data_IF_280050122590
#
_entry.id   IF_280050122590
#
_cell.length_a   1.000
_cell.length_b   1.000
_cell.length_c   1.000
_cell.angle_alpha   90.00
_cell.angle_beta   90.00
_cell.angle_gamma   90.00
#
_symmetry.space_group_name_H-M   'P 1'
#
loop_
_entity.id
_entity.type
_entity.pdbx_description
1 polymer ?
#
# COMPACT_ATOMS: atom_id res chain seq x y z
N UNK A 1 24.25 21.05 24.52
CA UNK A 1 24.41 20.44 23.76
C UNK A 1 23.21 20.12 22.52
N UNK A 2 21.80 20.87 22.70
CA UNK A 2 20.71 20.88 21.69
C UNK A 2 20.51 22.24 21.33
N UNK A 3 21.29 23.09 21.46
CA UNK A 3 21.12 24.46 20.87
C UNK A 3 22.21 24.05 19.10
N UNK A 4 23.35 23.37 19.20
CA UNK A 4 24.34 22.94 18.15
C UNK A 4 23.54 22.61 16.86
N UNK A 5 22.72 21.62 17.29
CA UNK A 5 21.85 20.60 16.13
C UNK A 5 20.74 21.55 15.74
N UNK A 6 20.37 22.64 16.62
CA UNK A 6 19.38 23.67 15.91
C UNK A 6 19.71 24.68 14.67
N UNK A 7 21.12 24.88 14.88
CA UNK A 7 21.48 25.65 14.14
C UNK A 7 22.21 25.53 12.46
N UNK A 8 22.67 24.19 12.98
CA UNK A 8 22.88 22.92 11.95
C UNK A 8 22.11 22.92 10.70
N UNK A 9 20.88 22.57 11.38
CA UNK A 9 19.90 22.30 10.15
C UNK A 9 18.94 23.38 9.45
N UNK A 10 19.01 24.57 10.33
CA UNK A 10 18.69 26.12 9.55
C UNK A 10 19.66 26.59 8.57
N UNK A 11 21.36 26.06 8.96
CA UNK A 11 21.78 26.35 7.90
C UNK A 11 22.15 25.50 6.60
N UNK A 12 21.71 24.21 6.89
CA UNK A 12 21.50 22.86 5.80
C UNK A 12 20.08 23.14 5.28
N UNK A 13 19.47 23.99 5.85
CA UNK A 13 18.22 24.46 4.98
C UNK A 13 18.54 25.64 4.13
N UNK A 14 18.79 26.66 4.75
CA UNK A 14 19.68 27.87 3.76
C UNK A 14 20.41 27.65 2.34
N UNK A 15 21.24 26.91 2.61
CA UNK A 15 22.11 26.30 1.61
C UNK A 15 21.34 25.39 1.01
N UNK A 16 20.27 24.71 0.70
CA UNK A 16 19.51 24.58 -0.24
C UNK A 16 18.44 25.37 -0.95
N UNK A 17 18.14 26.29 -0.78
CA UNK A 17 17.16 27.29 -1.35
C UNK A 17 18.35 28.65 -1.58
N UNK A 18 18.78 28.47 -2.64
CA UNK A 18 19.89 29.39 -3.32
C UNK A 18 19.38 30.88 -2.96
N UNK A 19 20.15 31.80 -2.46
CA UNK A 19 20.21 33.34 -2.04
C UNK A 19 19.84 33.60 -3.39
N UNK A 20 18.30 33.51 -3.90
CA UNK A 20 17.74 34.68 -4.78
C UNK A 20 17.08 35.82 -4.53
N UNK A 21 17.89 36.77 -3.44
CA UNK A 21 17.25 37.98 -3.15
C UNK A 21 17.70 38.68 -4.53
N UNK A 22 17.55 38.88 -5.81
CA UNK A 22 17.94 39.93 -6.84
C UNK A 22 16.68 41.04 -6.07
N UNK A 23 16.73 42.33 -5.57
CA UNK A 23 16.21 43.38 -5.08
C UNK A 23 15.85 43.88 -6.11
N UNK A 24 14.59 43.24 -6.96
CA UNK A 24 14.08 44.00 -8.10
C UNK A 24 12.92 45.13 -7.19
N UNK A 25 13.14 46.43 -7.70
CA UNK A 25 12.71 47.54 -7.28
C UNK A 25 11.28 47.34 -7.86
N UNK A 26 10.26 47.04 -7.50
CA UNK A 26 8.84 46.77 -8.16
C UNK A 26 7.77 47.71 -7.66
N UNK A 27 7.78 48.56 -8.18
CA UNK A 27 6.76 49.65 -7.96
C UNK A 27 5.28 49.22 -7.70
N UNK A 28 4.90 48.09 -7.69
CA UNK A 28 2.97 47.28 -7.14
C UNK A 28 2.86 46.73 -6.57
N UNK A 29 2.12 46.75 -5.34
CA UNK A 29 1.83 45.84 -4.47
C UNK A 29 1.32 44.17 -5.09
N UNK A 30 1.06 44.46 -6.48
CA UNK A 30 0.43 43.62 -7.33
C UNK A 30 1.74 42.42 -7.58
N UNK A 31 2.28 43.42 -8.07
CA UNK A 31 4.00 42.41 -8.73
C UNK A 31 4.32 41.67 -7.57
N UNK A 32 4.62 42.38 -6.56
CA UNK A 32 5.57 41.91 -5.41
C UNK A 32 4.67 40.43 -4.70
N UNK A 33 2.97 40.55 -4.73
CA UNK A 33 2.38 39.05 -4.53
C UNK A 33 2.55 38.31 -5.39
N UNK A 34 2.44 38.55 -6.59
CA UNK A 34 3.17 37.48 -7.75
C UNK A 34 3.88 37.00 -8.12
N UNK A 35 4.76 37.66 -7.65
CA UNK A 35 6.42 36.98 -7.19
C UNK A 35 6.43 36.02 -6.10
N UNK A 36 5.93 36.56 -5.25
CA UNK A 36 5.70 36.15 -3.83
C UNK A 36 5.17 34.29 -4.23
N UNK A 37 3.86 34.81 -4.58
CA UNK A 37 3.20 33.27 -5.36
C UNK A 37 3.86 32.23 -6.06
N UNK A 38 4.16 32.95 -6.89
CA UNK A 38 5.82 32.25 -7.83
C UNK A 38 6.73 31.25 -7.37
N UNK A 39 7.39 31.75 -5.96
CA UNK A 39 8.13 31.76 -5.44
C UNK A 39 7.66 30.45 -4.14
N UNK A 40 6.70 30.64 -3.92
CA UNK A 40 6.25 29.90 -2.64
C UNK A 40 5.72 28.79 -3.94
N UNK A 41 5.05 29.20 -4.94
CA UNK A 41 4.89 27.70 -5.71
C UNK A 41 6.22 26.82 -6.04
N UNK A 42 7.10 27.43 -6.53
CA UNK A 42 8.35 26.78 -6.65
C UNK A 42 9.11 25.77 -5.44
N UNK A 43 8.78 26.40 -4.46
CA UNK A 43 9.59 25.84 -3.00
C UNK A 43 8.79 24.75 -2.84
N UNK A 44 7.57 24.58 -3.05
CA UNK A 44 6.68 23.73 -2.73
C UNK A 44 6.83 23.06 -4.01
N UNK A 45 7.31 22.63 -5.40
CA UNK A 45 7.92 21.51 -6.07
C UNK A 45 9.01 21.31 -5.68
N UNK A 46 9.63 22.43 -4.99
CA UNK A 46 11.00 21.08 -5.06
C UNK A 46 10.92 20.40 -3.39
N UNK A 47 10.60 21.12 -2.58
CA UNK A 47 10.07 20.33 -1.39
C UNK A 47 9.58 18.89 -1.81
N UNK A 48 8.64 18.86 -2.93
CA UNK A 48 8.08 17.32 -3.23
C UNK A 48 9.24 16.82 -3.86
N UNK A 49 9.89 17.03 -4.64
CA UNK A 49 11.18 16.43 -5.47
C UNK A 49 11.82 15.91 -4.03
N UNK A 50 12.60 16.80 -3.03
CA UNK A 50 13.17 16.33 -2.17
C UNK A 50 12.45 14.64 -1.19
N UNK A 51 11.49 15.23 -1.17
CA UNK A 51 10.39 14.43 -0.18
C UNK A 51 10.46 13.18 -0.96
N UNK A 52 10.15 12.95 -2.26
CA UNK A 52 10.28 11.87 -3.57
C UNK A 52 11.68 10.95 -3.25
N UNK A 53 12.77 11.92 -3.49
CA UNK A 53 14.24 11.69 -3.49
C UNK A 53 14.39 10.69 -2.30
N UNK A 54 14.36 11.21 -1.14
CA UNK A 54 13.89 10.48 0.22
C UNK A 54 13.29 9.93 0.32
N UNK A 55 12.79 9.48 -0.15
CA UNK A 55 11.63 8.03 0.08
C UNK A 55 12.61 6.94 -0.72
N UNK A 56 12.99 7.20 -2.17
CA UNK A 56 13.70 6.86 -2.72
C UNK A 56 15.18 5.72 -1.90
N UNK A 57 15.93 7.18 -1.58
CA UNK A 57 17.39 6.44 -0.64
C UNK A 57 16.78 5.45 0.60
N UNK A 58 15.84 6.41 1.41
CA UNK A 58 14.57 5.16 2.44
C UNK A 58 14.61 3.78 1.74
N UNK A 59 14.24 3.49 0.80
CA UNK A 59 14.61 2.45 0.06
C UNK A 59 15.09 1.59 -0.63
N UNK A 60 16.51 1.93 -0.94
CA UNK A 60 17.27 1.51 -0.98
C UNK A 60 17.97 0.81 0.16
N UNK A 61 18.06 2.04 1.43
CA UNK A 61 18.67 1.58 2.99
C UNK A 61 18.06 0.53 3.09
N UNK A 62 16.33 0.65 3.58
CA UNK A 62 16.15 -0.56 4.44
C UNK A 62 15.91 -2.20 3.53
N UNK A 63 15.99 -1.71 1.80
CA UNK A 63 16.26 -3.14 1.47
C UNK A 63 17.86 -3.74 1.78
N UNK A 64 18.81 -3.02 1.82
CA UNK A 64 20.11 -3.57 1.72
C UNK A 64 20.34 -4.29 3.56
N UNK A 65 19.92 -2.92 4.02
CA UNK A 65 19.41 -3.72 5.93
C UNK A 65 18.67 -5.02 6.21
N UNK A 66 17.79 -4.99 5.28
CA UNK A 66 16.86 -5.89 5.64
C UNK A 66 17.92 -7.57 5.33
N UNK A 67 18.28 -7.32 3.31
CA UNK A 67 18.87 -8.49 2.54
C UNK A 67 20.30 -8.74 3.36
N UNK A 68 20.92 -8.42 4.07
CA UNK A 68 22.02 -8.46 4.63
C UNK A 68 22.19 -8.37 5.94
N UNK A 69 20.64 -8.93 6.42
CA UNK A 69 20.31 -8.70 7.81
C UNK A 69 21.26 -7.97 9.06
N UNK A 70 21.27 -6.63 8.32
CA UNK A 70 22.42 -5.47 9.47
C UNK A 70 21.43 -5.25 10.78
N UNK A 71 20.25 -5.23 11.06
CA UNK A 71 19.26 -5.65 12.11
C UNK A 71 19.70 -6.23 12.96
N UNK A 72 20.45 -7.14 12.97
CA UNK A 72 21.16 -7.89 13.53
C UNK A 72 22.28 -7.30 14.53
N UNK A 73 22.53 -5.97 14.18
CA UNK A 73 23.84 -5.24 15.12
C UNK A 73 22.84 -4.54 15.80
N UNK A 74 22.10 -4.12 15.96
CA UNK A 74 21.49 -3.64 16.97
C UNK A 74 20.59 -4.40 18.20
N UNK A 75 20.89 -5.87 18.10
CA UNK A 75 20.49 -7.24 18.96
C UNK A 75 18.95 -7.71 18.29
N UNK A 76 18.70 -7.07 17.03
CA UNK A 76 16.98 -7.40 16.49
C UNK A 76 17.42 -8.96 16.05
N UNK A 77 16.61 -9.57 16.30
CA UNK A 77 16.26 -11.18 16.10
C UNK A 77 15.58 -10.92 14.41
N UNK A 78 14.40 -10.05 14.00
CA UNK A 78 13.83 -10.23 13.52
C UNK A 78 13.95 -8.81 12.28
N UNK A 79 13.83 -8.61 11.18
CA UNK A 79 13.86 -7.30 10.57
C UNK A 79 12.14 -6.45 10.68
N UNK A 80 11.10 -6.94 11.21
CA UNK A 80 10.24 -6.70 11.65
C UNK A 80 10.12 -5.88 12.75
N UNK A 81 10.81 -6.64 14.03
CA UNK A 81 11.20 -5.69 14.86
C UNK A 81 12.16 -4.55 14.93
N UNK A 82 12.91 -4.79 13.93
CA UNK A 82 13.85 -3.49 13.84
C UNK A 82 13.11 -2.66 13.00
N UNK A 83 12.14 -2.81 12.03
CA UNK A 83 10.75 -1.86 11.68
C UNK A 83 9.94 -1.07 12.57
N UNK A 84 9.78 -1.84 13.78
CA UNK A 84 8.91 -1.58 14.73
C UNK A 84 9.58 -0.12 15.62
N UNK A 85 11.26 -0.42 15.90
CA UNK A 85 11.84 0.45 16.37
C UNK A 85 11.62 1.61 15.87
N UNK A 86 11.17 2.02 14.33
CA UNK A 86 11.62 3.48 13.73
C UNK A 86 10.16 3.90 13.49
N UNK A 87 10.81 5.40 13.26
CA UNK A 87 9.38 6.12 12.46
C UNK A 87 8.49 6.05 11.69
N UNK A 88 8.96 5.27 10.47
CA UNK A 88 8.69 4.50 9.65
C UNK A 88 7.28 4.10 9.92
N UNK A 89 6.09 3.73 9.53
CA UNK A 89 5.51 2.96 10.21
C UNK A 89 5.16 1.33 8.95
N UNK A 90 5.25 0.33 10.19
CA UNK A 90 5.39 -0.96 9.18
C UNK A 90 4.93 -1.06 7.96
N UNK A 91 3.53 -0.69 7.78
CA UNK A 91 2.96 -0.65 6.24
C UNK A 91 3.93 -0.16 4.73
N UNK A 92 4.48 1.08 5.50
CA UNK A 92 5.40 1.78 4.68
C UNK A 92 6.20 1.39 4.51
N UNK A 93 7.18 0.42 5.30
CA UNK A 93 8.32 0.19 4.97
C UNK A 93 8.05 -1.14 4.76
N UNK A 94 7.21 -1.96 4.49
CA UNK A 94 7.09 -3.08 3.47
C UNK A 94 6.62 -2.54 2.26
N UNK A 95 5.65 -1.50 1.67
CA UNK A 95 5.37 -0.97 0.56
C UNK A 95 6.66 -0.69 -0.07
N UNK A 96 7.57 0.10 0.46
CA UNK A 96 8.82 0.39 0.31
C UNK A 96 9.83 -0.66 -0.39
N UNK A 97 9.96 -1.93 0.39
CA UNK A 97 10.66 -2.73 0.43
C UNK A 97 9.94 -3.31 -0.97
N UNK A 98 8.90 -3.49 -1.19
CA UNK A 98 7.90 -4.10 -2.36
C UNK A 98 8.46 -3.38 -3.61
N UNK A 99 7.95 -1.72 -3.90
CA UNK A 99 8.34 -1.22 -5.15
C UNK A 99 10.16 -1.28 -5.16
N UNK A 100 10.98 -1.22 -4.47
CA UNK A 100 12.18 -1.20 -4.87
C UNK A 100 12.34 -2.66 -5.59
N UNK A 101 12.14 -3.92 -4.84
CA UNK A 101 12.30 -4.90 -5.57
C UNK A 101 11.83 -4.83 -6.90
N UNK A 102 10.86 -4.45 -7.56
CA UNK A 102 10.40 -4.21 -8.41
C UNK A 102 11.13 -3.44 -9.30
N UNK A 103 12.06 -2.27 -9.24
CA UNK A 103 12.99 -1.10 -9.63
C UNK A 103 14.43 -2.78 -10.18
N UNK A 104 14.35 -3.55 -9.11
CA UNK A 104 15.65 -4.49 -9.06
C UNK A 104 15.45 -5.49 -10.22
N UNK A 105 13.57 -5.26 -10.56
CA UNK A 105 13.48 -6.73 -11.47
C UNK A 105 13.08 -5.77 -12.82
N UNK A 106 13.39 -4.25 -13.02
CA UNK A 106 12.84 -3.84 -13.78
C UNK A 106 12.01 -3.36 -14.76
N UNK A 107 10.97 -3.72 -13.97
CA UNK A 107 10.18 -3.32 -14.17
C UNK A 107 9.14 -2.12 -14.09
N UNK A 108 10.15 -1.56 -12.87
CA UNK A 108 9.59 0.12 -12.42
C UNK A 108 11.20 0.56 -12.58
N UNK A 109 11.52 1.99 -13.22
CA UNK A 109 12.60 2.64 -13.44
C UNK A 109 12.01 3.62 -12.17
N UNK A 110 13.27 4.30 -11.42
CA UNK A 110 13.28 5.59 -10.83
C UNK A 110 12.63 6.83 -11.11
N UNK A 111 13.00 6.90 -12.51
CA UNK A 111 12.52 8.34 -13.11
C UNK A 111 11.18 8.22 -13.33
N UNK A 112 9.90 7.05 -13.69
CA UNK A 112 9.01 6.52 -13.74
C UNK A 112 8.25 7.10 -12.06
N UNK A 113 8.93 6.29 -11.27
CA UNK A 113 8.68 6.64 -9.73
C UNK A 113 8.74 8.19 -9.23
N UNK A 114 9.93 9.08 -9.79
CA UNK A 114 9.84 10.31 -9.71
C UNK A 114 9.08 11.54 -10.51
N UNK A 115 8.37 10.75 -11.60
CA UNK A 115 7.16 11.85 -12.19
C UNK A 115 5.93 11.23 -11.70
N UNK A 116 5.55 9.87 -11.51
CA UNK A 116 4.31 9.49 -11.31
C UNK A 116 4.11 9.48 -9.62
N UNK A 117 5.01 8.96 -8.65
CA UNK A 117 4.73 9.10 -7.26
C UNK A 117 4.37 8.05 -6.88
N UNK A 118 4.73 7.59 -5.61
CA UNK A 118 4.79 6.38 -4.83
C UNK A 118 3.30 5.57 -5.11
N UNK A 119 2.76 6.53 -4.67
CA UNK A 119 0.95 6.29 -4.71
C UNK A 119 0.53 5.45 -5.85
N UNK A 120 0.64 5.95 -6.81
CA UNK A 120 0.44 5.57 -8.07
C UNK A 120 0.84 4.33 -8.78
N UNK A 121 2.62 4.22 -8.47
CA UNK A 121 3.48 3.10 -8.91
C UNK A 121 3.00 1.76 -7.95
N UNK A 122 2.65 2.49 -6.77
CA UNK A 122 1.87 0.71 -5.80
C UNK A 122 0.43 0.65 -6.19
N UNK A 123 0.05 1.62 -7.08
CA UNK A 123 -1.59 0.78 -7.58
C UNK A 123 -1.42 0.67 -8.64
N UNK A 124 -0.28 0.75 -10.16
CA UNK A 124 0.13 0.10 -11.03
C UNK A 124 0.31 -1.82 -10.35
N UNK A 125 1.47 -1.73 -9.08
CA UNK A 125 2.07 -3.04 -9.08
C UNK A 125 0.92 -3.70 -8.60
N UNK A 126 -0.45 -2.81 -7.84
CA UNK A 126 -1.21 -3.80 -7.10
C UNK A 126 -2.17 -4.37 -8.07
N UNK A 127 -2.82 -3.43 -9.13
CA UNK A 127 -3.32 -3.66 -10.35
C UNK A 127 -2.55 -4.54 -10.90
N UNK A 128 -1.34 -4.56 -11.44
CA UNK A 128 -0.75 -5.66 -12.06
C UNK A 128 -1.03 -6.52 -11.24
N UNK A 129 -0.86 -6.91 -10.16
CA UNK A 129 -1.34 -8.50 -9.48
C UNK A 129 -2.96 -8.36 -9.54
N UNK A 130 -3.67 -7.94 -9.82
CA UNK A 130 -4.66 -8.27 -9.74
C UNK A 130 -4.97 -8.94 -11.32
N UNK A 131 -4.22 -8.16 -12.45
CA UNK A 131 -4.07 -8.93 -13.92
C UNK A 131 -3.60 -9.91 -13.68
N UNK A 132 -2.76 -9.81 -13.39
CA UNK A 132 -1.49 -11.33 -13.54
C UNK A 132 -2.59 -12.31 -12.71
N UNK A 133 -3.00 -11.91 -12.07
CA UNK A 133 -3.73 -13.27 -11.42
C UNK A 133 -4.90 -14.13 -12.44
N UNK A 134 -5.06 -13.11 -13.45
CA UNK A 134 -5.55 -13.56 -14.26
C UNK A 134 -5.23 -14.55 -15.57
N UNK A 135 -3.92 -13.74 -15.62
CA UNK A 135 -3.24 -14.66 -17.32
C UNK A 135 -1.82 -15.43 -16.88
N UNK A 136 -1.76 -16.02 -15.73
CA UNK A 136 -0.25 -16.70 -15.85
C UNK A 136 -0.78 -17.61 -14.69
N UNK A 137 -1.55 -18.53 -15.24
CA UNK A 137 -1.12 -20.30 -14.30
C UNK A 137 -2.26 -21.24 -14.98
N UNK A 138 -1.73 -21.25 -16.81
CA UNK A 138 -2.01 -22.27 -17.22
C UNK A 138 -0.35 -23.28 -17.03
N UNK A 139 -0.41 -24.05 -16.54
CA UNK A 139 0.54 -25.19 -16.24
C UNK A 139 1.00 -24.93 -14.34
N UNK A 140 0.12 -25.28 -13.84
CA UNK A 140 0.70 -25.76 -12.43
C UNK A 140 -0.75 -26.62 -11.79
N UNK A 141 -1.13 -28.11 -11.69
CA UNK A 141 -1.66 -28.63 -11.17
C UNK A 141 -1.00 -28.84 -10.14
N UNK A 142 -1.90 -28.20 -9.00
CA UNK A 142 -2.03 -28.22 -7.96
C UNK A 142 -3.84 -27.62 -7.09
N UNK A 143 -4.26 -28.91 -6.80
CA UNK A 143 -5.56 -27.92 -5.62
C UNK A 143 -5.28 -27.39 -4.46
N UNK A 144 -4.91 -26.30 -5.19
CA UNK A 144 -5.51 -25.02 -4.30
C UNK A 144 -6.87 -24.25 -4.02
N UNK A 145 -7.54 -24.49 -3.00
CA UNK A 145 -8.51 -24.14 -2.76
C UNK A 145 -8.12 -22.58 -2.43
N UNK A 146 -9.40 -21.99 -2.93
CA UNK A 146 -10.12 -20.96 -2.91
C UNK A 146 -10.88 -20.47 -1.90
N UNK A 147 -10.31 -19.51 -0.77
CA UNK A 147 -10.92 -19.37 0.06
C UNK A 147 -12.60 -18.70 0.33
N UNK A 148 -13.12 -19.03 0.68
CA UNK A 148 -14.72 -18.43 0.33
C UNK A 148 -14.98 -18.07 1.73
N UNK A 149 -15.11 -16.58 2.30
CA UNK A 149 -15.31 -15.85 3.22
C UNK A 149 -16.86 -15.65 2.94
N UNK A 150 -17.35 -16.44 4.71
CA UNK A 150 -18.69 -16.16 4.60
C UNK A 150 -19.24 -15.04 6.26
N UNK A 151 -19.54 -13.81 6.10
CA UNK A 151 -20.10 -13.54 7.71
C UNK A 151 -21.39 -14.10 7.68
N UNK A 152 -21.56 -14.78 8.87
CA UNK A 152 -22.68 -15.40 8.99
C UNK A 152 -23.12 -14.66 10.76
N UNK A 153 -24.46 -14.11 10.70
CA UNK A 153 -24.72 -13.49 11.65
C UNK A 153 -25.50 -14.43 12.91
N UNK A 154 -25.40 -15.79 12.96
CA UNK A 154 -25.93 -16.46 13.81
C UNK A 154 -24.95 -17.18 14.32
N UNK A 155 -25.10 -17.64 15.44
CA UNK A 155 -23.84 -18.10 16.50
C UNK A 155 -23.62 -19.92 16.21
N UNK A 156 -24.60 -20.44 16.03
CA UNK A 156 -24.62 -21.86 16.55
C UNK A 156 -23.98 -22.24 14.54
N UNK A 157 -24.52 -21.17 13.64
CA UNK A 157 -24.63 -21.82 13.13
C UNK A 157 -22.68 -21.38 12.41
N UNK A 158 -22.13 -20.02 13.34
CA UNK A 158 -20.96 -19.92 12.75
C UNK A 158 -20.51 -21.25 13.46
N UNK A 159 -20.41 -21.67 14.55
CA UNK A 159 -19.60 -22.83 15.26
C UNK A 159 -20.06 -24.10 14.52
N UNK A 160 -21.47 -24.22 13.72
CA UNK A 160 -21.12 -25.53 12.91
C UNK A 160 -20.31 -25.34 11.99
N UNK A 161 -20.43 -23.89 11.21
CA UNK A 161 -19.31 -23.94 10.00
C UNK A 161 -17.76 -23.79 10.18
N UNK A 162 -17.48 -23.64 11.11
CA UNK A 162 -16.39 -23.17 12.13
C UNK A 162 -15.42 -24.97 12.33
N UNK A 163 -16.35 -25.32 13.48
CA UNK A 163 -16.12 -26.72 13.80
C UNK A 163 -15.21 -27.73 13.10
N UNK A 164 -16.04 -27.99 11.55
CA UNK A 164 -15.34 -28.62 11.03
C UNK A 164 -15.61 -27.78 9.20
N UNK A 165 -14.56 -27.22 8.97
CA UNK A 165 -14.60 -26.72 7.37
C UNK A 165 -14.62 -28.04 6.58
N UNK A 166 -13.70 -29.61 6.73
CA UNK A 166 -14.17 -30.32 5.66
C UNK A 166 -15.23 -30.67 5.40
N UNK A 167 -16.22 -30.75 6.41
CA UNK A 167 -17.43 -30.95 6.86
C UNK A 167 -18.53 -30.29 5.97
N UNK A 168 -18.17 -29.02 6.00
CA UNK A 168 -19.25 -28.12 5.30
C UNK A 168 -18.86 -28.19 4.06
N UNK A 169 -17.54 -28.42 3.63
CA UNK A 169 -17.16 -28.69 2.16
C UNK A 169 -18.41 -29.94 1.54
N UNK A 170 -17.74 -30.92 2.04
CA UNK A 170 -18.40 -31.88 1.84
C UNK A 170 -19.93 -32.19 2.14
N UNK A 171 -20.52 -31.50 2.81
CA UNK A 171 -21.88 -31.54 2.69
C UNK A 171 -22.08 -30.43 1.47
N UNK A 172 -21.89 -29.10 1.12
CA UNK A 172 -22.28 -28.24 0.20
C UNK A 172 -21.88 -28.61 -1.62
N UNK A 173 -20.69 -29.68 -1.45
CA UNK A 173 -20.30 -30.43 -2.50
C UNK A 173 -21.27 -31.37 -3.39
N UNK A 174 -21.71 -32.62 -1.77
CA UNK A 174 -23.01 -33.31 -2.29
C UNK A 174 -24.11 -33.02 -2.57
N UNK A 175 -24.77 -31.67 -1.91
CA UNK A 175 -25.85 -30.92 -2.42
C UNK A 175 -25.63 -30.53 -3.86
N UNK A 176 -24.43 -29.68 -4.23
CA UNK A 176 -24.64 -29.28 -5.56
C UNK A 176 -24.40 -30.44 -6.67
N UNK A 177 -23.94 -31.23 -6.22
CA UNK A 177 -23.32 -32.25 -7.37
C UNK A 177 -24.60 -33.48 -7.53
N UNK A 178 -25.17 -33.77 -6.08
CA UNK A 178 -26.23 -34.79 -6.14
C UNK A 178 -27.64 -34.53 -6.32
N UNK A 179 -27.76 -33.30 -5.44
CA UNK A 179 -28.93 -33.06 -4.76
C UNK A 179 -29.67 -31.78 -5.14
N UNK A 180 -29.16 -31.37 -6.69
CA UNK A 180 -29.83 -30.65 -7.50
C UNK A 180 -31.31 -29.89 -7.39
N UNK A 181 -32.59 -31.36 -7.48
CA UNK A 181 -33.94 -30.34 -6.48
C UNK A 181 -33.64 -29.69 -5.29
N UNK A 182 -33.03 -30.04 -4.12
CA UNK A 182 -33.01 -29.73 -3.17
C UNK A 182 -32.13 -28.17 -2.91
N UNK A 183 -31.17 -28.13 -3.62
CA UNK A 183 -30.81 -27.33 -4.38
C UNK A 183 -31.40 -25.51 -4.87
N UNK A 184 -32.30 -26.25 -5.87
CA UNK A 184 -33.03 -25.48 -6.85
C UNK A 184 -34.21 -24.74 -5.56
N UNK A 185 -34.56 -25.66 -4.49
CA UNK A 185 -35.75 -25.56 -3.96
C UNK A 185 -35.05 -24.23 -2.58
N UNK A 186 -33.94 -24.54 -2.26
CA UNK A 186 -33.47 -23.95 -1.17
C UNK A 186 -33.12 -22.31 -1.99
N UNK A 187 -32.58 -22.00 -3.14
CA UNK A 187 -32.46 -20.88 -3.65
C UNK A 187 -33.71 -20.52 -4.20
N UNK A 188 -34.71 -21.24 -4.33
CA UNK A 188 -36.13 -20.07 -4.68
C UNK A 188 -36.63 -19.93 -3.28
N UNK A 189 -36.14 -20.32 -2.35
CA UNK A 189 -36.45 -19.88 -0.81
C UNK A 189 -35.93 -18.93 -0.29
N UNK A 190 -34.40 -18.71 -0.76
CA UNK A 190 -33.64 -17.73 -0.66
C UNK A 190 -33.81 -16.30 -1.35
N UNK A 191 -34.59 -16.29 -2.61
CA UNK A 191 -34.75 -15.27 -3.18
C UNK A 191 -36.59 -15.01 -3.02
N UNK A 192 -37.26 -15.58 -2.81
CA UNK A 192 -38.15 -15.21 -1.57
C UNK A 192 -38.22 -14.44 -0.67
N UNK A 193 -37.53 -14.99 0.41
CA UNK A 193 -37.00 -14.61 1.48
C UNK A 193 -36.51 -12.84 1.54
N UNK A 194 -35.68 -12.73 0.32
CA UNK A 194 -34.45 -11.21 -0.20
C UNK A 194 -35.74 -10.41 -0.61
N UNK A 195 -36.96 -11.01 -1.41
CA UNK A 195 -37.53 -10.02 -1.57
C UNK A 195 -38.51 -9.29 -0.39
N UNK A 196 -39.35 -9.99 0.08
CA UNK A 196 -40.23 -9.74 1.51
C UNK A 196 -38.81 -8.86 2.02
N UNK A 197 -37.77 -8.60 2.35
CA UNK A 197 -36.81 -7.95 3.13
C UNK A 197 -36.76 -6.43 2.76
N UNK A 198 -37.05 -6.47 1.11
CA UNK A 198 -37.28 -4.82 0.64
C UNK A 198 -38.54 -3.98 0.62
N UNK A 199 -39.76 -4.70 1.20
CA UNK A 199 -41.13 -3.98 1.50
C UNK A 199 -41.43 -3.51 2.72
N UNK A 200 -40.85 -4.22 3.66
CA UNK A 200 -40.59 -3.47 5.38
C UNK A 200 -39.66 -2.43 5.44
N UNK A 201 -38.91 -1.53 4.59
CA UNK A 201 -38.37 -0.62 4.23
C UNK A 201 -38.94 0.74 3.86
#
# INVERSE_FOLDING_TARGET
MKIKAKKDKEELFSNRFGNYNEEINLKNDQDKELLNYNNLKEQLKYNLKDDINNKIQRMKILYEIKQKELYKYDGFIHFNDFIKSFEVAKSQAYRYLKIYQKVLEGKVSIDKIKKVGFKAILRDIDGQNFINKDIYNESKDTNESIPIRILVKDKEIYDFCKQDSKRLYFIIERIYKEKKEILSELIIEYERNKKHKKQDH
#
